data_IF_472427258082
#
_entry.id   IF_472427258082
#
_cell.length_a   1.000
_cell.length_b   1.000
_cell.length_c   1.000
_cell.angle_alpha   90.00
_cell.angle_beta   90.00
_cell.angle_gamma   90.00
#
_symmetry.space_group_name_H-M   'P 1'
#
loop_
_entity.id
_entity.type
_entity.pdbx_description
1 polymer ?
#
# COMPACT_ATOMS: atom_id res chain seq x y z
N UNK A 1 19.09 -36.10 -8.59
CA UNK A 1 19.55 -34.71 -8.32
C UNK A 1 18.53 -34.19 -7.20
N UNK A 2 18.89 -33.18 -6.52
CA UNK A 2 17.82 -32.52 -5.88
C UNK A 2 17.75 -30.52 -6.38
N UNK A 3 16.28 -30.62 -6.74
CA UNK A 3 16.30 -29.10 -7.17
C UNK A 3 15.65 -28.67 -5.87
N UNK A 4 15.76 -27.08 -5.40
CA UNK A 4 15.60 -26.52 -4.39
C UNK A 4 14.92 -25.15 -5.10
N UNK A 5 14.11 -24.46 -5.46
CA UNK A 5 14.04 -23.36 -6.09
C UNK A 5 12.90 -22.23 -4.94
N UNK A 6 12.82 -20.75 -5.08
CA UNK A 6 12.25 -19.95 -4.44
C UNK A 6 12.30 -18.90 -5.23
N UNK A 7 11.27 -17.81 -4.57
CA UNK A 7 11.69 -16.16 -5.03
C UNK A 7 12.93 -16.01 -4.43
N UNK A 8 13.91 -15.36 -4.89
CA UNK A 8 15.15 -14.65 -4.70
C UNK A 8 14.67 -13.53 -3.90
N UNK A 9 13.42 -12.87 -4.25
CA UNK A 9 12.93 -12.04 -3.41
C UNK A 9 11.69 -11.63 -3.52
N UNK A 10 10.79 -12.18 -2.56
CA UNK A 10 9.58 -11.95 -2.22
C UNK A 10 9.37 -10.72 -1.90
N UNK A 11 9.01 -9.71 -2.93
CA UNK A 11 9.02 -8.56 -2.32
C UNK A 11 7.87 -7.90 -1.68
N UNK A 12 8.07 -7.02 -0.83
CA UNK A 12 6.47 -6.95 0.53
C UNK A 12 6.91 -5.00 0.64
N UNK A 13 5.91 -4.62 1.29
CA UNK A 13 5.60 -2.88 1.60
C UNK A 13 7.04 -2.43 2.46
N UNK A 14 7.31 -1.53 2.02
CA UNK A 14 8.65 -0.62 2.45
C UNK A 14 10.06 -1.67 2.48
N UNK A 15 10.10 -2.40 1.10
CA UNK A 15 11.32 -3.31 0.71
C UNK A 15 11.54 -4.33 1.69
N UNK A 16 10.64 -4.53 2.48
CA UNK A 16 10.86 -5.76 3.39
C UNK A 16 9.76 -7.41 2.76
N UNK A 17 10.95 -8.46 2.61
CA UNK A 17 10.08 -9.65 1.99
C UNK A 17 9.15 -9.85 3.11
N UNK A 18 7.65 -10.49 2.32
CA UNK A 18 6.82 -10.88 3.24
C UNK A 18 6.31 -12.32 2.98
N UNK A 19 6.83 -13.21 2.25
CA UNK A 19 6.54 -14.46 1.87
C UNK A 19 5.03 -14.90 1.54
N UNK A 20 4.56 -14.14 0.80
CA UNK A 20 3.13 -14.15 0.51
C UNK A 20 2.89 -14.29 -1.14
N UNK A 21 4.12 -14.86 -2.11
CA UNK A 21 4.12 -15.12 -3.18
C UNK A 21 3.29 -14.20 -4.05
N UNK A 22 3.73 -12.58 -3.44
CA UNK A 22 3.04 -11.49 -4.52
C UNK A 22 4.33 -10.51 -4.42
N UNK A 23 4.90 -10.37 -5.84
CA UNK A 23 6.40 -9.83 -6.09
C UNK A 23 6.05 -9.06 -6.95
N UNK A 24 6.74 -7.91 -7.33
CA UNK A 24 7.49 -6.79 -7.97
C UNK A 24 8.81 -7.36 -8.69
N UNK A 25 9.68 -8.15 -8.08
CA UNK A 25 10.56 -9.04 -8.75
C UNK A 25 10.30 -10.19 -8.73
N UNK A 26 10.34 -11.30 -10.41
CA UNK A 26 9.75 -12.18 -10.36
C UNK A 26 11.12 -13.42 -10.19
N UNK A 27 12.74 -12.48 -9.82
CA UNK A 27 13.62 -13.46 -9.66
C UNK A 27 13.54 -14.67 -9.09
N UNK A 28 14.33 -16.06 -9.31
CA UNK A 28 14.51 -17.37 -8.81
C UNK A 28 14.99 -17.32 -8.46
N UNK A 29 15.65 -18.27 -7.06
CA UNK A 29 16.90 -18.41 -7.04
C UNK A 29 16.78 -20.30 -7.06
N UNK A 30 17.67 -20.69 -7.01
CA UNK A 30 17.58 -22.09 -7.07
C UNK A 30 18.96 -22.88 -7.15
N UNK A 31 18.78 -24.22 -6.53
CA UNK A 31 19.97 -25.11 -5.70
C UNK A 31 19.86 -26.31 -6.69
N UNK A 32 21.01 -26.74 -6.82
CA UNK A 32 20.90 -28.41 -7.68
C UNK A 32 22.29 -29.02 -7.25
N UNK A 33 21.69 -29.86 -6.48
CA UNK A 33 22.41 -30.55 -5.83
C UNK A 33 22.38 -32.16 -6.40
N UNK A 34 23.72 -32.92 -6.65
CA UNK A 34 23.91 -33.95 -7.96
C UNK A 34 24.79 -34.79 -7.34
N UNK A 35 24.46 -36.47 -7.54
CA UNK A 35 25.74 -37.19 -7.11
C UNK A 35 24.51 -38.41 -8.13
N UNK A 36 25.24 -38.97 -9.29
CA UNK A 36 26.55 -38.81 -9.99
C UNK A 36 26.23 -37.05 -10.98
N UNK A 37 26.89 -36.49 -12.04
CA UNK A 37 26.95 -35.50 -12.38
C UNK A 37 24.99 -35.34 -13.61
N UNK A 38 24.82 -33.84 -13.16
CA UNK A 38 24.19 -33.69 -14.10
C UNK A 38 24.05 -33.64 -15.76
N UNK A 39 22.92 -34.34 -16.13
CA UNK A 39 23.11 -34.60 -17.34
C UNK A 39 22.16 -33.17 -18.28
N UNK A 40 20.99 -32.97 -17.87
CA UNK A 40 20.00 -31.79 -18.01
C UNK A 40 19.55 -30.58 -17.18
N UNK A 41 18.72 -29.79 -17.32
CA UNK A 41 17.89 -29.37 -16.02
C UNK A 41 17.62 -28.38 -17.48
N UNK A 42 16.15 -28.31 -17.35
CA UNK A 42 15.31 -27.46 -18.19
C UNK A 42 13.90 -26.99 -17.11
N UNK A 43 13.35 -25.48 -17.63
CA UNK A 43 12.68 -25.14 -16.93
C UNK A 43 11.66 -24.77 -18.09
N UNK A 44 10.17 -24.55 -17.90
CA UNK A 44 9.26 -23.63 -18.51
C UNK A 44 8.49 -23.02 -17.56
N UNK A 45 7.58 -22.32 -18.39
CA UNK A 45 6.36 -21.60 -17.50
C UNK A 45 5.25 -21.85 -18.24
N UNK A 46 4.23 -22.35 -18.05
CA UNK A 46 2.98 -22.54 -18.62
C UNK A 46 2.92 -24.01 -19.00
N UNK A 47 2.60 -24.88 -20.14
CA UNK A 47 2.30 -26.46 -20.35
C UNK A 47 3.89 -26.74 -21.03
N UNK A 48 4.26 -27.93 -20.47
CA UNK A 48 5.80 -28.50 -21.39
C UNK A 48 5.17 -28.96 -22.62
N UNK A 49 5.31 -28.38 -23.47
CA UNK A 49 6.50 -28.84 -24.61
C UNK A 49 7.49 -27.62 -24.42
N UNK A 50 7.26 -26.45 -23.87
CA UNK A 50 8.10 -24.94 -24.16
C UNK A 50 9.03 -25.01 -22.70
N UNK A 51 9.90 -26.22 -22.67
CA UNK A 51 10.62 -26.26 -21.86
C UNK A 51 12.40 -25.83 -23.02
N UNK A 52 12.98 -24.75 -21.67
CA UNK A 52 14.47 -24.07 -22.31
C UNK A 52 15.68 -24.73 -21.26
N UNK A 53 16.65 -25.37 -21.91
CA UNK A 53 18.10 -25.85 -21.48
C UNK A 53 18.26 -24.65 -20.03
N UNK A 54 18.65 -24.84 -18.69
CA UNK A 54 18.71 -23.79 -17.99
C UNK A 54 20.28 -24.60 -17.41
N UNK A 55 20.44 -25.61 -18.10
CA UNK A 55 21.91 -25.93 -17.50
C UNK A 55 23.06 -25.38 -17.29
N UNK A 56 23.47 -24.06 -18.40
CA UNK A 56 24.48 -23.34 -18.28
C UNK A 56 24.51 -22.41 -17.26
N UNK A 57 23.56 -22.11 -16.68
CA UNK A 57 23.08 -21.29 -15.90
C UNK A 57 23.62 -21.93 -13.97
N UNK A 58 23.74 -23.26 -14.13
CA UNK A 58 24.81 -23.91 -12.68
C UNK A 58 26.01 -23.09 -12.85
N UNK A 59 26.32 -22.88 -11.46
CA UNK A 59 27.54 -21.98 -11.10
C UNK A 59 28.05 -23.46 -10.33
N UNK A 60 29.31 -23.07 -9.98
CA UNK A 60 30.28 -24.31 -9.62
C UNK A 60 30.22 -25.17 -8.17
N UNK A 61 29.26 -24.36 -7.50
CA UNK A 61 28.52 -24.94 -6.07
C UNK A 61 27.12 -25.03 -6.60
N UNK A 62 26.96 -25.20 -7.34
CA UNK A 62 25.26 -25.62 -7.61
C UNK A 62 24.37 -25.20 -7.35
N UNK A 63 24.35 -23.30 -7.21
CA UNK A 63 23.74 -22.48 -7.32
C UNK A 63 23.31 -21.78 -8.68
N UNK A 64 22.01 -21.47 -9.09
CA UNK A 64 21.80 -20.35 -9.92
C UNK A 64 20.31 -20.03 -10.11
N UNK A 65 20.38 -18.52 -10.31
CA UNK A 65 19.47 -17.35 -10.99
C UNK A 65 18.73 -17.52 -12.24
N UNK A 66 17.52 -17.34 -11.98
CA UNK A 66 16.59 -17.40 -13.44
C UNK A 66 16.11 -15.90 -12.99
N UNK A 67 17.25 -14.89 -14.06
CA UNK A 67 16.57 -13.36 -14.51
C UNK A 67 15.30 -13.00 -14.64
N UNK A 68 14.43 -12.03 -14.60
CA UNK A 68 13.56 -11.50 -15.45
C UNK A 68 13.61 -11.44 -16.92
N UNK A 69 14.70 -11.23 -17.58
CA UNK A 69 15.02 -11.33 -18.77
C UNK A 69 14.98 -13.48 -19.45
N UNK A 70 15.70 -14.23 -18.23
CA UNK A 70 15.52 -15.86 -18.83
C UNK A 70 14.45 -16.21 -18.54
N UNK A 71 13.21 -15.64 -17.08
CA UNK A 71 11.73 -15.96 -17.00
C UNK A 71 11.07 -15.67 -18.56
N UNK A 72 11.30 -14.14 -18.85
CA UNK A 72 10.55 -13.96 -20.18
C UNK A 72 10.66 -14.76 -21.33
N UNK A 73 12.24 -15.26 -21.64
CA UNK A 73 12.02 -16.51 -22.62
C UNK A 73 11.85 -17.87 -22.26
N UNK A 74 11.51 -18.11 -20.92
CA UNK A 74 11.01 -19.14 -20.90
C UNK A 74 9.14 -19.14 -21.14
N UNK A 75 8.59 -17.76 -20.69
CA UNK A 75 7.41 -17.19 -20.57
C UNK A 75 6.88 -17.12 -22.70
N UNK A 76 8.05 -16.99 -23.36
CA UNK A 76 7.84 -16.64 -24.79
C UNK A 76 7.78 -15.47 -24.88
N UNK A 77 7.95 -13.94 -23.57
CA UNK A 77 7.48 -13.25 -24.41
C UNK A 77 7.45 -12.19 -22.92
N UNK A 78 7.37 -10.81 -22.89
CA UNK A 78 7.03 -10.43 -21.74
C UNK A 78 6.43 -10.91 -20.44
N UNK A 79 6.81 -10.47 -19.34
CA UNK A 79 5.88 -10.90 -17.90
C UNK A 79 5.24 -9.82 -17.66
N UNK A 80 3.78 -10.09 -18.15
CA UNK A 80 2.46 -9.01 -17.88
C UNK A 80 2.21 -9.06 -16.29
N UNK A 81 1.92 -8.17 -15.07
CA UNK A 81 0.92 -8.56 -14.26
C UNK A 81 -0.04 -9.84 -13.91
N UNK A 82 0.40 -10.62 -13.03
CA UNK A 82 -0.21 -12.22 -13.21
C UNK A 82 -0.17 -13.46 -12.51
N UNK A 83 -0.13 -13.89 -12.34
CA UNK A 83 -0.16 -15.47 -12.14
C UNK A 83 1.37 -16.65 -12.80
N UNK A 84 1.99 -16.89 -12.31
CA UNK A 84 2.80 -17.87 -12.77
C UNK A 84 3.20 -19.00 -11.99
N UNK A 85 3.66 -19.99 -12.59
CA UNK A 85 3.81 -21.05 -12.15
C UNK A 85 5.00 -21.59 -13.16
N UNK A 86 6.41 -21.35 -12.15
CA UNK A 86 7.68 -21.88 -12.89
C UNK A 86 8.12 -23.55 -13.17
N UNK A 87 8.00 -24.21 -13.89
CA UNK A 87 8.83 -25.58 -13.68
C UNK A 87 10.13 -25.62 -13.88
N UNK A 88 10.60 -27.15 -12.87
CA UNK A 88 12.18 -27.22 -13.32
C UNK A 88 11.87 -28.67 -13.20
N UNK A 89 12.57 -29.04 -14.24
CA UNK A 89 13.01 -30.84 -14.18
C UNK A 89 14.40 -31.11 -14.74
N UNK A 90 15.35 -31.65 -13.81
CA UNK A 90 16.62 -32.48 -13.66
C UNK A 90 16.79 -33.64 -13.78
N UNK A 91 17.99 -34.35 -14.83
CA UNK A 91 17.72 -35.44 -14.75
C UNK A 91 19.37 -35.65 -15.32
N UNK A 92 19.73 -36.68 -13.74
CA UNK A 92 21.43 -37.61 -14.08
C UNK A 92 22.04 -38.15 -14.91
N UNK A 93 23.25 -38.08 -15.08
CA UNK A 93 23.54 -38.93 -16.09
C UNK A 93 23.41 -40.85 -15.86
N UNK A 94 22.61 -41.01 -15.11
CA UNK A 94 22.08 -42.43 -14.65
C UNK A 94 20.65 -42.43 -14.79
N UNK A 95 19.63 -41.33 -15.31
CA UNK A 95 18.36 -41.14 -15.55
C UNK A 95 17.54 -41.28 -14.85
N UNK A 96 18.21 -40.73 -13.23
CA UNK A 96 17.35 -40.47 -12.12
C UNK A 96 16.43 -38.73 -12.47
N UNK A 97 15.09 -38.64 -12.05
CA UNK A 97 14.85 -37.64 -12.61
C UNK A 97 14.75 -36.91 -11.20
N UNK A 98 14.15 -35.48 -11.33
CA UNK A 98 13.88 -34.53 -10.23
C UNK A 98 12.81 -33.59 -10.97
N UNK A 99 12.07 -32.44 -9.87
CA UNK A 99 10.99 -31.69 -10.35
C UNK A 99 10.99 -31.08 -9.43
N UNK A 100 10.95 -29.43 -9.32
CA UNK A 100 10.55 -28.83 -8.53
C UNK A 100 9.48 -27.67 -9.14
N UNK A 101 8.43 -26.61 -9.02
CA UNK A 101 7.78 -25.88 -9.14
C UNK A 101 8.29 -24.87 -7.74
N UNK A 102 7.63 -22.98 -8.54
CA UNK A 102 7.90 -21.94 -7.58
C UNK A 102 6.71 -21.65 -8.69
N UNK A 103 5.55 -21.02 -7.52
CA UNK A 103 4.41 -20.39 -7.53
C UNK A 103 4.75 -18.82 -7.25
N UNK A 104 4.35 -17.91 -8.56
CA UNK A 104 4.06 -16.28 -8.26
C UNK A 104 3.23 -16.33 -8.39
N UNK A 105 2.21 -14.55 -7.54
CA UNK A 105 2.00 -13.63 -8.71
C UNK A 105 3.03 -12.64 -8.82
N UNK A 106 2.76 -12.14 -9.52
CA UNK A 106 3.54 -11.09 -10.36
C UNK A 106 2.87 -9.51 -10.45
N UNK A 107 2.88 -8.58 -9.29
CA UNK A 107 2.59 -7.39 -9.39
C UNK A 107 3.57 -6.33 -9.56
N UNK A 108 3.49 -5.20 -10.32
CA UNK A 108 4.50 -4.34 -11.01
C UNK A 108 3.70 -2.99 -10.54
N UNK A 109 2.50 -3.05 -10.50
CA UNK A 109 1.75 -1.68 -10.23
C UNK A 109 0.28 -1.74 -9.31
N UNK A 110 1.16 -0.50 -8.49
CA UNK A 110 -0.50 0.14 -7.48
C UNK A 110 -1.10 1.20 -8.04
N UNK A 111 -2.33 1.47 -7.42
CA UNK A 111 -3.33 2.89 -7.38
C UNK A 111 -2.72 3.89 -6.25
N UNK A 112 -3.28 4.98 -6.43
CA UNK A 112 -3.14 6.57 -5.34
C UNK A 112 -4.55 5.87 -4.70
N UNK A 113 -4.19 5.95 -3.35
CA UNK A 113 -5.85 5.71 -2.52
C UNK A 113 -6.73 7.13 -2.78
N UNK A 114 -7.74 6.64 -2.60
CA UNK A 114 -8.80 7.38 -3.17
C UNK A 114 -8.60 8.45 -2.16
N UNK A 115 -9.44 9.80 -2.47
CA UNK A 115 -9.40 11.42 -1.49
C UNK A 115 -9.59 10.39 0.40
N UNK A 116 -9.29 11.28 0.82
CA UNK A 116 -9.09 11.01 2.34
C UNK A 116 -10.51 11.55 2.80
N UNK A 117 -11.49 10.83 3.14
CA UNK A 117 -12.99 11.98 4.23
C UNK A 117 -13.21 11.31 5.25
N UNK A 118 -13.80 12.85 5.90
CA UNK A 118 -14.35 13.26 7.28
C UNK A 118 -15.93 12.21 7.19
N UNK A 119 -15.80 11.14 8.11
CA UNK A 119 -17.13 10.88 8.14
C UNK A 119 -18.00 11.80 8.38
N UNK A 120 -19.54 11.92 7.56
CA UNK A 120 -20.30 12.80 8.00
C UNK A 120 -21.08 12.71 9.56
N UNK A 121 -20.65 11.84 10.30
CA UNK A 121 -20.65 12.04 11.89
C UNK A 121 -19.89 12.87 12.54
N UNK A 122 -18.84 12.79 12.02
CA UNK A 122 -17.90 13.74 12.50
C UNK A 122 -17.61 14.53 11.39
N UNK A 123 -18.39 14.96 10.76
CA UNK A 123 -18.59 16.82 10.36
C UNK A 123 -19.72 16.96 10.95
N UNK A 124 -18.89 18.00 11.82
CA UNK A 124 -20.43 18.63 12.70
C UNK A 124 -20.28 19.91 12.78
N UNK A 125 -20.23 20.82 11.88
CA UNK A 125 -20.52 21.72 11.56
C UNK A 125 -22.32 21.84 11.08
N UNK A 126 -22.78 23.14 10.63
CA UNK A 126 -24.04 22.96 9.97
C UNK A 126 -24.45 22.65 9.10
N UNK A 127 -23.41 22.37 8.16
CA UNK A 127 -23.73 21.53 6.65
C UNK A 127 -22.92 20.40 7.29
N UNK A 128 -22.81 18.83 6.64
CA UNK A 128 -22.28 18.19 7.17
C UNK A 128 -21.58 17.23 6.15
N UNK A 129 -21.42 17.98 5.04
CA UNK A 129 -20.92 18.01 3.36
C UNK A 129 -19.21 18.78 3.35
N UNK A 130 -19.06 19.55 4.27
CA UNK A 130 -18.61 20.85 4.02
C UNK A 130 -16.95 20.73 4.90
N UNK A 131 -16.51 19.38 5.77
CA UNK A 131 -15.72 19.24 6.16
C UNK A 131 -15.25 20.21 7.49
N UNK A 132 -16.37 20.47 8.46
CA UNK A 132 -16.40 21.40 8.88
C UNK A 132 -16.62 20.60 10.62
N UNK A 133 -15.75 20.36 11.36
CA UNK A 133 -15.84 19.67 12.52
C UNK A 133 -15.16 20.66 13.74
N UNK A 134 -15.77 20.63 14.76
CA UNK A 134 -15.25 20.89 16.34
C UNK A 134 -14.59 19.44 17.25
N UNK A 135 -14.54 18.38 16.58
CA UNK A 135 -13.66 17.18 16.75
C UNK A 135 -12.37 17.53 16.66
N UNK A 136 -11.37 17.39 17.89
CA UNK A 136 -9.84 18.21 17.55
C UNK A 136 -9.17 16.68 16.81
N UNK A 137 -9.34 15.74 16.75
CA UNK A 137 -9.24 14.24 16.74
C UNK A 137 -10.17 13.35 15.57
N UNK A 138 -10.31 14.06 14.85
CA UNK A 138 -11.57 13.09 13.74
C UNK A 138 -11.10 12.00 13.52
N UNK A 139 -12.05 11.16 12.96
CA UNK A 139 -11.73 9.86 12.38
C UNK A 139 -11.75 10.44 10.97
N UNK A 140 -10.63 9.78 10.02
CA UNK A 140 -10.59 9.67 8.65
C UNK A 140 -10.72 8.42 8.40
N UNK A 141 -11.36 7.82 6.97
CA UNK A 141 -11.35 6.99 5.97
C UNK A 141 -10.41 7.29 5.19
N UNK A 142 -9.76 6.09 4.25
CA UNK A 142 -8.98 5.85 3.45
C UNK A 142 -9.40 5.06 2.36
N UNK A 143 -10.07 5.17 1.45
CA UNK A 143 -10.08 3.66 0.64
C UNK A 143 -9.37 3.47 -0.12
N UNK A 144 -8.31 2.22 -0.26
CA UNK A 144 -7.16 1.80 -0.82
C UNK A 144 -7.20 0.67 -1.34
N UNK A 145 -5.86 0.16 -2.05
CA UNK A 145 -6.37 -1.35 -2.30
C UNK A 145 -5.86 -2.34 -1.28
N UNK A 146 -7.11 -3.36 -1.06
CA UNK A 146 -7.14 -4.13 -0.02
C UNK A 146 -5.43 -4.90 -0.37
N UNK A 147 -5.01 -4.70 1.67
CA UNK A 147 -3.93 -5.15 1.65
C UNK A 147 -2.64 -4.36 2.00
N UNK A 148 -2.89 -3.11 0.92
CA UNK A 148 -1.75 -2.11 0.83
C UNK A 148 -1.83 -1.80 2.39
N UNK A 149 -0.36 -1.03 2.39
CA UNK A 149 -0.05 -0.14 3.33
C UNK A 149 -0.58 1.16 3.72
N UNK A 150 -0.94 1.82 3.92
CA UNK A 150 -2.00 3.43 3.77
C UNK A 150 -1.05 4.05 4.56
N UNK A 151 -0.19 5.28 4.23
CA UNK A 151 0.24 5.89 5.40
C UNK A 151 -0.52 7.44 4.83
N UNK A 152 -1.09 8.75 5.84
CA UNK A 152 -1.87 9.21 6.25
C UNK A 152 -0.86 10.59 6.18
N UNK A 153 -0.89 11.38 5.56
CA UNK A 153 -0.30 12.85 5.89
C UNK A 153 -1.13 13.96 6.18
N UNK A 154 -0.70 14.92 6.59
CA UNK A 154 -1.04 16.57 7.11
C UNK A 154 0.03 17.50 6.61
N UNK A 155 -0.45 18.18 6.03
CA UNK A 155 0.30 19.01 5.23
C UNK A 155 1.98 18.45 4.35
N UNK A 156 1.52 17.38 4.09
CA UNK A 156 2.35 16.86 3.35
C UNK A 156 3.64 16.07 4.59
N UNK A 157 3.30 15.98 5.90
CA UNK A 157 4.10 15.50 6.64
C UNK A 157 3.21 13.89 6.95
N UNK A 158 4.14 13.14 7.02
CA UNK A 158 3.67 11.37 7.20
C UNK A 158 3.08 11.58 8.72
N UNK A 159 1.71 10.82 9.04
CA UNK A 159 1.30 11.20 10.40
C UNK A 159 1.18 9.87 11.01
N UNK A 160 0.51 8.95 10.38
CA UNK A 160 0.25 7.06 10.79
C UNK A 160 0.52 6.26 9.54
N UNK A 161 -0.18 5.23 9.94
CA UNK A 161 0.24 4.17 8.92
C UNK A 161 -0.93 3.21 9.22
N UNK A 162 -1.56 2.78 8.16
CA UNK A 162 -2.34 1.49 8.57
C UNK A 162 -3.05 0.49 7.11
N UNK A 163 -3.02 -0.53 7.45
CA UNK A 163 -3.42 -1.77 6.69
C UNK A 163 -4.94 -1.86 5.72
N UNK A 164 -5.28 -1.32 4.71
CA UNK A 164 -6.55 -0.90 4.23
C UNK A 164 -7.27 -2.32 4.02
N UNK A 165 -8.63 -2.70 4.40
CA UNK A 165 -9.26 -3.85 4.20
C UNK A 165 -10.49 -3.17 3.92
N UNK A 166 -11.22 -3.25 2.99
CA UNK A 166 -10.53 -2.07 1.43
C UNK A 166 -10.69 -0.41 1.97
N UNK A 167 -10.69 -0.81 3.31
CA UNK A 167 -10.22 0.73 3.68
C UNK A 167 -9.83 1.06 4.92
N UNK A 168 -8.53 2.12 5.30
CA UNK A 168 -8.29 2.48 6.20
C UNK A 168 -8.54 3.39 7.10
N UNK A 169 -8.94 3.21 8.27
CA UNK A 169 -9.69 3.50 9.26
C UNK A 169 -8.34 4.35 10.62
N UNK A 170 -8.77 6.18 10.11
CA UNK A 170 -7.61 6.58 11.22
C UNK A 170 -8.19 7.43 12.27
N UNK A 171 -7.62 7.68 13.56
CA UNK A 171 -7.86 8.95 14.33
C UNK A 171 -6.87 9.84 14.50
N UNK A 172 -6.59 10.86 13.98
CA UNK A 172 -6.10 11.70 14.19
C UNK A 172 -5.87 12.08 15.55
N UNK A 173 -4.48 12.66 15.82
CA UNK A 173 -4.22 13.07 17.07
C UNK A 173 -5.12 14.29 17.23
N UNK A 174 -5.19 14.62 18.45
CA UNK A 174 -5.93 16.44 18.53
C UNK A 174 -5.26 17.49 18.25
N UNK A 175 -5.67 18.39 16.97
CA UNK A 175 -5.36 19.41 16.55
C UNK A 175 -6.10 20.84 16.94
N UNK A 176 -5.15 21.44 17.07
CA UNK A 176 -6.16 23.35 17.03
C UNK A 176 -6.72 23.39 15.48
N UNK A 177 -7.74 24.35 16.18
CA UNK A 177 -8.67 24.81 15.44
C UNK A 177 -7.11 25.82 14.20
N UNK A 178 -8.03 25.11 13.11
CA UNK A 178 -7.00 25.50 11.87
C UNK A 178 -7.67 24.76 10.77
N UNK A 179 -7.32 24.87 9.40
CA UNK A 179 -7.24 24.11 8.46
C UNK A 179 -6.28 23.43 7.90
N UNK A 180 -6.24 22.43 8.07
CA UNK A 180 -5.39 21.14 7.08
C UNK A 180 -5.62 20.46 5.98
N UNK A 181 -4.55 19.81 4.86
CA UNK A 181 -4.75 19.47 3.97
C UNK A 181 -3.95 17.87 4.45
N UNK A 182 -5.16 16.91 4.31
CA UNK A 182 -5.21 15.74 4.65
C UNK A 182 -4.48 14.75 3.12
N UNK A 183 -4.05 14.18 2.79
CA UNK A 183 -3.99 13.21 1.83
C UNK A 183 -3.53 11.74 1.95
N UNK A 184 -3.50 10.97 1.53
CA UNK A 184 -2.20 9.92 1.45
C UNK A 184 -1.78 9.12 0.48
N UNK A 185 -0.88 8.36 0.64
CA UNK A 185 -0.19 7.20 -0.29
C UNK A 185 -0.31 5.99 0.20
N UNK A 186 -0.30 5.08 -0.21
CA UNK A 186 0.14 3.43 0.12
C UNK A 186 1.29 2.97 -0.65
N UNK A 187 2.12 1.46 0.01
CA UNK A 187 2.26 0.47 -0.61
C UNK A 187 1.41 -0.85 -0.75
N UNK A 188 1.28 -1.32 -1.91
CA UNK A 188 0.68 -2.45 -2.00
C UNK A 188 1.38 -3.57 -1.19
N UNK A 189 1.05 -4.88 -1.76
CA UNK A 189 1.45 -6.15 -0.47
C UNK A 189 3.06 -6.64 -1.51
N UNK A 190 3.06 -5.96 -2.98
CA UNK A 190 4.37 -6.50 -3.41
C UNK A 190 5.26 -5.55 -3.20
N UNK A 191 4.61 -4.78 -2.33
CA UNK A 191 5.51 -3.46 -2.18
C UNK A 191 5.69 -2.29 -3.13
N UNK A 192 4.90 -2.40 -4.77
CA UNK A 192 4.94 -0.79 -5.16
C UNK A 192 4.00 -0.13 -4.95
N UNK A 193 5.20 1.06 -4.59
CA UNK A 193 4.61 2.39 -4.38
C UNK A 193 3.44 3.50 -4.95
N UNK A 194 2.79 3.81 -4.19
CA UNK A 194 1.14 4.49 -5.08
C UNK A 194 1.65 6.09 -4.97
N UNK A 195 0.78 6.84 -6.23
CA UNK A 195 0.69 8.12 -5.55
C UNK A 195 0.00 8.46 -5.16
N UNK A 196 0.21 9.96 -4.59
CA UNK A 196 -0.76 10.69 -3.50
C UNK A 196 -2.20 10.48 -3.86
N UNK A 197 -2.90 10.68 -3.35
CA UNK A 197 -4.29 11.18 -3.07
C UNK A 197 -4.84 12.45 -3.48
N UNK A 198 -5.90 12.51 -4.07
CA UNK A 198 -6.35 14.07 -3.82
C UNK A 198 -6.29 14.63 -2.63
N UNK A 199 -6.54 15.72 -1.76
CA UNK A 199 -6.31 16.33 -0.63
C UNK A 199 -7.63 16.49 0.08
N UNK A 200 -8.06 16.32 0.80
CA UNK A 200 -8.83 16.41 1.53
C UNK A 200 -8.90 17.89 2.96
N UNK A 201 -9.64 19.05 2.49
CA UNK A 201 -9.64 20.24 3.37
C UNK A 201 -10.44 20.15 4.46
N UNK A 202 -9.76 19.58 5.34
CA UNK A 202 -10.48 19.56 6.94
C UNK A 202 -10.20 21.21 7.70
N UNK A 203 -11.46 21.37 8.20
CA UNK A 203 -11.49 22.57 9.05
C UNK A 203 -11.43 22.14 10.48
N UNK A 204 -10.85 22.55 11.12
CA UNK A 204 -11.49 22.07 13.10
C UNK A 204 -11.43 24.20 13.33
N UNK A 205 -12.89 23.87 13.89
CA UNK A 205 -13.71 25.47 14.63
C UNK A 205 -13.99 24.61 16.01
N UNK A 206 -13.40 25.45 16.88
CA UNK A 206 -13.89 24.80 18.19
C UNK A 206 -14.32 26.50 18.95
N UNK A 207 -13.91 27.31 18.32
CA UNK A 207 -14.77 28.37 19.20
C UNK A 207 -16.23 28.11 19.21
N UNK A 208 -16.57 28.69 20.48
CA UNK A 208 -17.65 28.90 20.69
C UNK A 208 -18.55 30.87 20.95
N UNK A 209 -19.22 30.99 20.67
CA UNK A 209 -19.49 32.30 20.08
C UNK A 209 -19.60 32.68 21.40
N UNK A 210 -18.84 34.30 21.72
CA UNK A 210 -19.32 34.98 23.14
C UNK A 210 -20.42 35.87 22.83
N UNK A 211 -21.16 35.62 23.42
CA UNK A 211 -22.44 36.88 24.05
C UNK A 211 -22.61 37.32 24.91
N UNK A 212 -21.99 39.04 24.48
CA UNK A 212 -21.24 39.87 25.65
C UNK A 212 -22.81 40.70 26.08
N UNK A 213 -23.55 40.72 27.15
CA UNK A 213 -24.42 41.87 27.01
C UNK A 213 -23.90 42.75 28.06
N UNK A 214 -24.34 44.47 27.41
CA UNK A 214 -23.68 45.42 27.81
C UNK A 214 -25.47 45.87 28.30
N UNK A 215 -25.15 46.10 29.85
CA UNK A 215 -26.18 47.41 30.56
C UNK A 215 -25.77 48.75 30.51
N UNK A 216 -26.01 49.08 29.74
CA UNK A 216 -25.84 50.86 29.59
C UNK A 216 -26.34 51.54 31.34
N UNK A 217 -25.52 51.84 31.90
CA UNK A 217 -25.89 52.76 32.94
C UNK A 217 -27.40 53.54 32.53
N UNK A 218 -28.41 53.42 33.11
CA UNK A 218 -29.59 54.20 33.19
C UNK A 218 -29.17 55.63 32.96
N UNK A 219 -29.20 56.66 32.25
CA UNK A 219 -29.31 57.68 32.09
C UNK A 219 -30.52 58.25 32.46
N UNK A 220 -31.55 58.82 33.53
CA UNK A 220 -32.79 59.12 34.01
C UNK A 220 -33.59 59.37 32.64
N UNK A 221 -34.36 58.51 31.96
CA UNK A 221 -35.34 58.56 30.95
C UNK A 221 -35.89 57.66 30.87
N UNK A 222 -37.22 57.11 31.40
CA UNK A 222 -38.40 56.55 31.15
C UNK A 222 -38.48 55.12 30.34
N UNK A 223 -37.88 54.65 29.39
CA UNK A 223 -37.74 53.99 28.54
C UNK A 223 -36.45 53.22 28.40
N UNK A 224 -36.07 52.15 28.79
CA UNK A 224 -34.89 51.17 29.03
C UNK A 224 -34.73 50.96 27.58
N UNK A 225 -33.18 50.82 27.42
CA UNK A 225 -32.92 50.54 26.14
C UNK A 225 -31.67 49.29 26.42
N UNK A 226 -32.18 48.05 26.12
CA UNK A 226 -31.24 46.71 25.45
C UNK A 226 -30.27 46.64 24.32
N UNK A 227 -29.43 47.04 24.28
CA UNK A 227 -28.02 46.48 23.01
C UNK A 227 -27.47 45.17 23.49
N UNK A 228 -27.58 44.35 22.46
CA UNK A 228 -27.43 42.75 22.25
C UNK A 228 -26.40 42.97 21.31
N UNK A 229 -25.35 42.65 20.96
CA UNK A 229 -24.12 42.35 20.12
C UNK A 229 -23.29 40.77 20.22
N UNK A 230 -23.72 40.12 19.37
CA UNK A 230 -22.59 38.38 19.26
C UNK A 230 -21.89 39.12 18.15
N UNK A 231 -20.41 38.48 18.72
CA UNK A 231 -19.52 38.66 17.83
C UNK A 231 -18.47 37.56 17.81
N UNK A 232 -17.97 36.66 16.63
CA UNK A 232 -17.43 35.10 17.13
C UNK A 232 -15.96 35.71 17.39
N UNK A 233 -15.48 34.62 17.88
CA UNK A 233 -14.54 34.70 18.86
C UNK A 233 -12.95 34.83 17.45
N UNK A 234 -12.05 35.74 17.66
CA UNK A 234 -11.08 35.36 16.27
C UNK A 234 -10.52 34.37 16.69
#
# INVERSE_FOLDING_TARGET
PTINAFLANDTGPGGVPNQDGITSDPTIAATVTVVPALNTLTAWIGDEPSSISIRGLVQANGSLVLTPTVLQQLNGGPLVDGQYIVHFKGVDELAHESTATVSMRLDRTTTAPERPDLPTSSDTGFDNSDNLTRIAGPPISVAAEPGSTVTLLIDDQPILTQVANPTAMFTLPALASGTYQITARSIDSAGNPGGLSPPLALTIRREVPVVTMIIAPFQDDLTPVIDVSVTDAA
#
